data_IF_585743161751
#
_entry.id   IF_585743161751
#
_cell.length_a   1.000
_cell.length_b   1.000
_cell.length_c   1.000
_cell.angle_alpha   90.00
_cell.angle_beta   90.00
_cell.angle_gamma   90.00
#
_symmetry.space_group_name_H-M   'P 1'
#
loop_
_entity.id
_entity.type
_entity.pdbx_description
1 polymer ?
#
# COMPACT_ATOMS: atom_id res chain seq x y z
N UNK A 1 -24.99 -6.99 -1.32
CA UNK A 1 -23.76 -6.01 -1.98
C UNK A 1 -22.47 -6.34 -0.71
N UNK A 2 -21.14 -6.71 -0.80
CA UNK A 2 -20.57 -6.59 0.02
C UNK A 2 -19.24 -6.10 -0.66
N UNK A 3 -18.88 -4.63 -0.05
CA UNK A 3 -17.39 -4.04 -0.56
C UNK A 3 -16.73 -2.67 0.03
N UNK A 4 -15.48 -3.38 0.08
CA UNK A 4 -14.93 -2.55 1.18
C UNK A 4 -14.05 -1.93 0.46
N UNK A 5 -13.43 -0.73 0.58
CA UNK A 5 -12.37 0.49 -0.18
C UNK A 5 -11.72 1.02 0.70
N UNK A 6 -9.92 0.43 0.42
CA UNK A 6 -9.54 1.62 1.90
C UNK A 6 -7.93 1.98 1.27
N UNK A 7 -7.52 2.77 1.83
CA UNK A 7 -6.41 3.76 1.46
C UNK A 7 -5.74 3.91 2.84
N UNK A 8 -4.33 3.27 3.04
CA UNK A 8 -3.92 3.18 3.84
C UNK A 8 -1.98 2.75 3.96
N UNK A 9 -1.01 2.41 4.72
CA UNK A 9 -0.10 2.50 4.32
C UNK A 9 0.69 0.77 4.59
N UNK A 10 0.88 0.30 4.19
CA UNK A 10 1.48 -1.50 4.30
C UNK A 10 2.49 -1.09 5.64
N UNK A 11 1.90 -2.03 6.75
CA UNK A 11 2.64 -2.81 7.91
C UNK A 11 3.58 -3.36 7.86
N UNK A 12 3.51 -4.17 7.11
CA UNK A 12 4.76 -4.97 7.02
C UNK A 12 5.14 -5.54 5.51
N UNK A 13 6.44 -6.32 5.71
CA UNK A 13 6.42 -6.52 4.08
C UNK A 13 6.02 -8.13 3.81
N UNK A 14 5.19 -7.97 2.68
CA UNK A 14 3.95 -9.37 2.55
C UNK A 14 4.51 -10.95 2.54
N UNK A 15 3.38 -11.48 3.25
CA UNK A 15 3.86 -12.68 3.24
C UNK A 15 3.19 -13.86 2.13
N UNK A 16 3.79 -13.94 1.21
CA UNK A 16 3.28 -14.71 0.23
C UNK A 16 3.21 -16.25 0.29
N UNK A 17 3.00 -17.14 -0.49
CA UNK A 17 2.82 -18.45 -0.37
C UNK A 17 2.12 -18.90 -1.68
N UNK A 18 2.92 -20.34 -1.94
CA UNK A 18 2.50 -20.59 -3.22
C UNK A 18 2.22 -22.00 -2.84
N UNK A 19 0.96 -22.54 -2.84
CA UNK A 19 0.20 -23.54 -3.32
C UNK A 19 0.60 -24.45 -4.54
N UNK A 20 0.87 -23.70 -6.04
CA UNK A 20 0.94 -24.72 -6.66
C UNK A 20 1.61 -23.49 -7.84
N UNK A 21 2.49 -23.72 -8.58
CA UNK A 21 3.33 -22.16 -9.67
C UNK A 21 2.59 -21.44 -9.89
N UNK A 22 1.36 -21.28 -10.13
CA UNK A 22 0.61 -20.68 -10.38
C UNK A 22 -0.47 -20.00 -9.64
N UNK A 23 -0.84 -20.37 -8.27
CA UNK A 23 -1.63 -20.08 -7.36
C UNK A 23 -1.18 -19.58 -6.14
N UNK A 24 -0.71 -18.25 -6.14
CA UNK A 24 -0.03 -17.95 -5.10
C UNK A 24 -0.87 -17.16 -3.77
N UNK A 25 -0.85 -16.88 -2.55
CA UNK A 25 -1.42 -15.72 -1.90
C UNK A 25 -0.49 -15.34 -0.90
N UNK A 26 -0.98 -13.92 -1.19
CA UNK A 26 -0.37 -13.48 -0.40
C UNK A 26 -0.77 -12.52 0.85
N UNK A 27 -0.40 -12.13 2.03
CA UNK A 27 -1.08 -11.41 3.08
C UNK A 27 -0.61 -10.31 3.61
N UNK A 28 -1.30 -8.88 3.39
CA UNK A 28 -0.71 -7.80 4.33
C UNK A 28 -1.35 -7.44 4.92
N UNK A 29 -0.95 -6.83 6.03
CA UNK A 29 -1.66 -6.08 7.05
C UNK A 29 -1.34 -4.40 6.81
N UNK A 30 -2.90 -3.84 6.53
CA UNK A 30 -2.45 -2.13 6.02
C UNK A 30 -3.15 -1.53 6.96
N UNK A 31 -2.87 -0.25 6.87
CA UNK A 31 -3.09 0.66 8.59
C UNK A 31 -3.52 1.60 7.53
N UNK A 32 -5.08 1.74 8.54
CA UNK A 32 -5.99 3.25 8.02
C UNK A 32 -6.15 3.90 9.57
N UNK A 33 -5.71 5.10 9.20
CA UNK A 33 -5.24 6.25 10.63
C UNK A 33 -6.01 6.93 10.55
N UNK A 34 -7.02 7.50 11.48
CA UNK A 34 -7.61 8.94 11.37
C UNK A 34 -7.03 9.65 12.78
N UNK A 35 -7.08 11.21 11.78
CA UNK A 35 -5.91 11.54 12.32
C UNK A 35 -7.34 12.35 13.90
N UNK A 36 -6.16 12.68 14.98
CA UNK A 36 -6.48 13.02 16.09
C UNK A 36 -6.71 14.70 16.00
N UNK A 37 -7.60 15.42 17.18
CA UNK A 37 -7.44 16.62 17.30
C UNK A 37 -7.49 17.25 18.74
N UNK A 38 -7.92 18.74 18.33
CA UNK A 38 -7.79 18.95 19.58
C UNK A 38 -9.43 19.87 20.13
N UNK A 39 -10.21 19.24 20.93
CA UNK A 39 -11.25 20.15 21.21
C UNK A 39 -11.14 21.39 21.30
N UNK A 40 -12.16 22.43 21.88
CA UNK A 40 -11.86 23.33 22.08
C UNK A 40 -11.58 24.14 23.65
N UNK A 41 -12.17 23.13 24.25
CA UNK A 41 -11.47 23.21 25.55
C UNK A 41 -10.68 22.44 26.02
N UNK A 42 -9.39 22.36 25.24
CA UNK A 42 -8.23 21.66 25.45
C UNK A 42 -8.18 20.26 25.24
N UNK A 43 -8.94 19.49 25.15
CA UNK A 43 -9.17 18.42 25.37
C UNK A 43 -8.44 17.59 24.25
N UNK A 44 -6.91 16.74 24.28
CA UNK A 44 -6.34 16.25 23.09
C UNK A 44 -7.32 14.81 22.62
N UNK A 45 -7.90 14.56 21.27
CA UNK A 45 -7.95 13.42 21.00
C UNK A 45 -6.32 12.63 20.02
N UNK A 46 -6.42 11.53 20.71
CA UNK A 46 -5.09 10.70 20.11
C UNK A 46 -5.57 10.45 18.09
N UNK A 47 -4.80 10.42 17.57
CA UNK A 47 -4.73 9.46 16.28
C UNK A 47 -5.15 8.06 16.59
N UNK A 48 -6.30 8.13 15.71
CA UNK A 48 -6.54 5.81 16.13
C UNK A 48 -6.41 5.25 14.62
N UNK A 49 -5.52 4.09 14.88
CA UNK A 49 -4.84 2.93 13.35
C UNK A 49 -5.77 2.33 14.14
N UNK A 50 -6.60 1.37 12.79
CA UNK A 50 -7.10 0.21 12.25
C UNK A 50 -6.42 -0.49 11.79
N UNK A 51 -5.90 -1.77 11.80
CA UNK A 51 -4.99 -2.64 11.27
C UNK A 51 -5.96 -3.78 10.54
N UNK A 52 -5.83 -3.61 9.34
CA UNK A 52 -6.78 -4.77 8.60
C UNK A 52 -5.79 -5.74 7.32
N UNK A 53 -6.68 -6.57 7.33
CA UNK A 53 -5.45 -7.87 6.80
C UNK A 53 -6.18 -8.35 5.54
N UNK A 54 -5.29 -8.22 4.59
CA UNK A 54 -6.00 -7.95 3.46
C UNK A 54 -4.74 -9.66 2.62
N UNK A 55 -6.20 -9.96 2.00
CA UNK A 55 -5.58 -11.49 1.64
C UNK A 55 -5.74 -10.95 0.12
N UNK A 56 -5.17 -11.75 -0.86
CA UNK A 56 -4.80 -11.60 -2.10
C UNK A 56 -4.52 -12.56 -2.96
N UNK A 57 -5.23 -13.17 -3.59
CA UNK A 57 -5.02 -14.54 -4.91
C UNK A 57 -4.50 -14.08 -6.14
N UNK A 58 -4.06 -15.25 -6.28
CA UNK A 58 -3.49 -15.47 -7.76
C UNK A 58 -2.85 -13.80 -8.42
N UNK A 59 -2.91 -13.52 -9.54
CA UNK A 59 -2.24 -12.75 -10.04
C UNK A 59 -2.27 -11.31 -9.31
N UNK A 60 -3.23 -10.95 -8.40
CA UNK A 60 -3.20 -9.99 -7.56
C UNK A 60 -1.80 -10.13 -5.90
N UNK A 61 -1.52 -11.33 -6.19
CA UNK A 61 -0.66 -12.01 -5.39
C UNK A 61 0.68 -11.90 -5.75
N UNK A 62 0.93 -12.25 -7.31
CA UNK A 62 2.20 -11.71 -7.49
C UNK A 62 2.56 -10.32 -7.39
N UNK A 63 1.96 -9.63 -8.09
CA UNK A 63 1.87 -8.13 -8.21
C UNK A 63 2.34 -7.70 -6.82
N UNK A 64 2.02 -7.93 -5.79
CA UNK A 64 1.95 -7.50 -4.48
C UNK A 64 3.27 -8.12 -4.18
N UNK A 65 3.87 -9.41 -4.67
CA UNK A 65 4.65 -9.98 -4.25
C UNK A 65 6.09 -8.99 -4.64
N UNK A 66 6.00 -8.71 -5.90
CA UNK A 66 6.81 -7.70 -6.52
C UNK A 66 7.33 -6.39 -6.48
N UNK A 67 5.81 -6.04 -6.14
CA UNK A 67 6.22 -4.28 -6.11
C UNK A 67 6.17 -3.86 -4.62
N UNK A 68 5.49 -4.42 -3.63
CA UNK A 68 3.85 -4.17 -2.59
C UNK A 68 5.69 -4.06 -1.51
N UNK A 69 5.80 -3.28 -0.67
CA UNK A 69 7.15 -3.24 0.58
C UNK A 69 6.16 -2.63 1.53
N UNK A 70 6.77 -2.70 2.65
CA UNK A 70 6.56 -1.92 4.15
C UNK A 70 6.56 -0.65 3.69
N UNK A 71 5.88 0.20 4.43
CA UNK A 71 5.60 1.29 4.61
C UNK A 71 5.13 1.95 3.26
N UNK A 72 5.00 1.20 2.23
CA UNK A 72 4.06 1.72 0.58
C UNK A 72 2.43 2.70 1.09
N UNK A 73 1.80 2.87 0.28
CA UNK A 73 0.66 3.38 0.09
C UNK A 73 -0.13 3.03 -0.38
N UNK A 74 -1.48 2.11 -0.36
CA UNK A 74 -2.11 1.28 -1.29
C UNK A 74 -3.21 1.91 -1.11
N UNK A 75 -4.13 2.20 -2.43
CA UNK A 75 -5.85 1.56 -2.66
C UNK A 75 -5.94 -0.02 -2.86
N UNK A 76 -6.79 -0.45 -1.94
CA UNK A 76 -6.95 -1.85 -2.42
C UNK A 76 -9.41 -1.26 -2.36
N UNK A 77 -9.74 -2.63 -3.06
CA UNK A 77 -10.85 -2.54 -2.84
C UNK A 77 -11.36 -4.14 -2.63
N UNK A 78 -12.00 -4.99 -2.36
CA UNK A 78 -12.53 -5.87 -1.92
C UNK A 78 -13.94 -6.39 -1.39
N UNK A 79 -13.84 -7.25 -0.32
CA UNK A 79 -15.00 -7.78 0.32
C UNK A 79 -14.33 -8.39 1.52
N UNK A 80 -15.50 -8.65 2.47
CA UNK A 80 -14.85 -8.63 3.85
C UNK A 80 -15.61 -10.54 4.03
N UNK A 81 -14.79 -10.98 4.27
CA UNK A 81 -14.62 -12.40 4.65
C UNK A 81 -14.67 -12.74 5.97
N UNK A 82 -14.96 -13.71 6.35
CA UNK A 82 -15.14 -14.53 7.89
C UNK A 82 -14.90 -16.12 7.47
N UNK A 83 -13.90 -16.42 8.20
CA UNK A 83 -13.45 -17.77 8.15
C UNK A 83 -13.15 -18.11 10.02
N UNK A 84 -13.40 -19.62 9.62
CA UNK A 84 -13.14 -19.76 11.69
C UNK A 84 -11.74 -21.30 10.77
N UNK A 85 -11.22 -21.05 11.85
CA UNK A 85 -10.14 -22.71 11.76
C UNK A 85 -10.03 -22.92 13.36
N UNK A 86 -9.39 -24.06 13.82
CA UNK A 86 -9.44 -24.37 14.97
C UNK A 86 -7.81 -24.31 15.37
N UNK A 87 -7.24 -23.98 16.27
CA UNK A 87 -5.84 -23.71 16.51
C UNK A 87 -5.17 -25.15 16.95
N UNK A 88 -3.90 -25.40 17.03
CA UNK A 88 -3.50 -26.50 17.87
C UNK A 88 -3.82 -27.09 19.17
N UNK A 89 -4.34 -25.87 19.88
CA UNK A 89 -5.06 -26.56 21.26
C UNK A 89 -6.46 -26.67 20.95
N UNK A 90 -6.76 -26.95 19.80
CA UNK A 90 -8.22 -27.35 19.10
C UNK A 90 -9.45 -25.99 19.76
N UNK A 91 -8.45 -24.70 19.88
CA UNK A 91 -9.51 -23.45 20.29
C UNK A 91 -9.97 -22.82 18.99
N UNK A 92 -11.61 -22.78 18.52
CA UNK A 92 -11.88 -22.37 17.13
C UNK A 92 -11.41 -20.84 17.31
N UNK A 93 -10.52 -20.20 16.48
CA UNK A 93 -10.50 -19.23 15.82
C UNK A 93 -11.18 -18.76 15.12
N UNK A 94 -11.43 -17.35 15.00
CA UNK A 94 -12.33 -16.65 14.30
C UNK A 94 -11.74 -15.17 13.41
N UNK A 95 -11.39 -15.70 12.28
CA UNK A 95 -11.07 -14.80 11.38
C UNK A 95 -11.42 -13.41 10.67
N UNK A 96 -11.62 -12.33 10.56
CA UNK A 96 -11.91 -11.38 9.66
C UNK A 96 -11.02 -11.01 8.56
N UNK A 97 -11.17 -11.23 7.43
CA UNK A 97 -10.10 -10.49 6.71
C UNK A 97 -11.17 -10.02 5.17
N UNK A 98 -9.91 -9.21 4.19
CA UNK A 98 -10.83 -8.43 3.04
C UNK A 98 -9.99 -9.19 2.55
N UNK A 99 -10.84 -10.05 1.18
CA UNK A 99 -10.17 -10.20 -0.07
C UNK A 99 -9.86 -9.21 -0.94
N UNK A 100 -9.15 -8.92 -1.06
CA UNK A 100 -8.75 -7.73 -2.70
C UNK A 100 -9.37 -8.34 -3.76
N UNK A 101 -9.76 -7.34 -4.77
CA UNK A 101 -10.22 -7.70 -5.72
C UNK A 101 -9.70 -6.99 -6.77
N UNK A 102 -9.24 -5.79 -6.43
CA UNK A 102 -8.77 -4.42 -7.08
C UNK A 102 -7.30 -3.75 -6.39
N UNK A 103 -6.28 -3.26 -6.67
CA UNK A 103 -4.85 -2.63 -5.80
C UNK A 103 -4.67 -1.94 -7.07
N UNK A 104 -4.58 -0.61 -6.49
CA UNK A 104 -3.16 0.79 -6.82
C UNK A 104 -2.41 0.95 -5.73
N UNK A 105 -1.04 1.14 -6.57
CA UNK A 105 0.16 1.69 -5.72
C UNK A 105 -0.26 3.27 -5.90
N UNK A 106 0.01 4.10 -4.45
CA UNK A 106 0.15 5.46 -4.67
C UNK A 106 1.12 6.04 -4.38
N UNK A 107 2.02 4.99 -3.70
CA UNK A 107 3.58 5.40 -3.31
C UNK A 107 4.36 6.25 -4.86
N UNK A 108 4.50 7.33 -4.20
CA UNK A 108 5.21 7.78 -5.90
C UNK A 108 6.85 6.77 -6.18
N UNK A 109 6.99 6.60 -7.16
CA UNK A 109 8.14 5.51 -7.93
C UNK A 109 9.35 6.53 -7.42
N UNK A 110 10.14 6.78 -7.37
CA UNK A 110 11.48 6.62 -6.91
C UNK A 110 11.90 7.04 -8.33
N UNK A 111 12.67 7.96 -8.98
CA UNK A 111 13.01 8.49 -10.23
C UNK A 111 14.71 8.88 -10.39
N UNK A 112 15.66 8.10 -9.57
CA UNK A 112 16.66 8.76 -9.82
C UNK A 112 17.53 8.95 -11.09
N UNK A 113 16.94 7.88 -11.94
CA UNK A 113 17.60 8.73 -13.65
C UNK A 113 17.01 9.67 -14.24
N UNK A 114 16.08 10.28 -13.70
CA UNK A 114 15.34 11.59 -13.95
C UNK A 114 16.31 12.58 -13.50
N UNK A 115 16.64 12.59 -12.17
CA UNK A 115 16.85 12.91 -11.11
C UNK A 115 18.56 13.67 -11.64
N UNK A 116 19.14 12.41 -11.88
CA UNK A 116 20.57 12.73 -12.79
C UNK A 116 20.78 12.78 -14.15
N UNK A 117 19.70 13.13 -15.01
CA UNK A 117 19.55 13.93 -16.03
C UNK A 117 19.54 15.19 -15.47
N UNK A 118 18.71 15.82 -14.89
CA UNK A 118 18.46 16.82 -14.73
C UNK A 118 19.68 17.56 -13.71
N UNK A 119 20.02 17.09 -12.80
CA UNK A 119 21.64 17.60 -12.22
C UNK A 119 22.59 18.24 -13.71
N UNK A 120 22.47 17.25 -14.22
CA UNK A 120 23.52 16.94 -15.52
C UNK A 120 23.19 18.21 -16.43
N UNK A 121 21.83 18.68 -16.54
CA UNK A 121 21.48 19.67 -17.65
C UNK A 121 22.05 21.01 -16.66
N UNK A 122 21.62 20.92 -15.69
CA UNK A 122 21.90 21.80 -14.82
C UNK A 122 23.41 22.16 -15.46
N UNK A 123 24.50 21.48 -15.06
CA UNK A 123 25.99 21.48 -15.00
C UNK A 123 26.54 22.43 -16.39
N UNK A 124 25.50 21.62 -17.03
CA UNK A 124 25.93 22.13 -18.29
C UNK A 124 25.91 23.65 -18.43
N UNK A 125 24.84 23.96 -17.71
CA UNK A 125 25.02 26.00 -17.42
C UNK A 125 24.45 26.38 -18.70
N UNK A 126 24.33 26.09 -19.44
CA UNK A 126 23.94 26.52 -20.86
C UNK A 126 22.50 27.25 -20.59
N UNK A 127 22.43 28.48 -20.57
CA UNK A 127 21.15 28.78 -20.57
C UNK A 127 19.71 28.08 -21.63
N UNK A 128 20.18 27.51 -22.66
CA UNK A 128 19.56 26.85 -23.51
C UNK A 128 19.03 25.33 -22.66
N UNK A 129 19.92 24.87 -21.93
CA UNK A 129 19.41 23.48 -21.32
C UNK A 129 18.18 23.93 -19.96
N UNK A 130 18.52 25.08 -19.65
CA UNK A 130 17.47 25.50 -18.45
C UNK A 130 16.22 25.82 -19.25
N UNK A 131 16.07 26.43 -20.39
CA UNK A 131 14.51 26.36 -21.45
C UNK A 131 14.18 25.21 -21.32
N UNK A 132 14.88 24.68 -21.76
CA UNK A 132 14.37 23.00 -21.82
C UNK A 132 14.07 22.18 -20.51
N UNK A 133 14.64 22.34 -19.81
CA UNK A 133 14.03 21.81 -18.26
C UNK A 133 12.60 22.48 -17.91
N UNK A 134 12.58 23.90 -18.47
CA UNK A 134 10.85 24.34 -17.97
C UNK A 134 9.98 23.87 -18.94
N UNK A 135 10.59 23.51 -20.22
CA UNK A 135 9.07 22.96 -21.06
C UNK A 135 8.81 21.60 -20.17
N UNK A 136 9.99 20.93 -20.00
CA UNK A 136 9.62 19.12 -19.08
C UNK A 136 9.03 19.58 -18.09
N UNK A 137 8.98 20.73 -17.38
CA UNK A 137 8.51 20.61 -15.70
C UNK A 137 7.14 20.60 -15.68
N UNK A 138 6.16 20.80 -16.96
CA UNK A 138 4.87 21.04 -16.49
C UNK A 138 4.77 20.12 -16.28
N UNK A 139 3.95 19.76 -14.67
CA UNK A 139 3.36 18.33 -14.32
C UNK A 139 2.65 18.87 -12.91
#
# INVERSE_FOLDING_TARGET
MNKVMLIGNVGQDPVVRYYDADQAVAQIRLATTERGYTLQNGTTVPDHTDWHNLVFYHKLAKIVEQYVHKGDKLYVEGRIRYRTYDDKQGKRVYVTEIVAENMEMLTPRPQPSTQSAFAKSSNMGTSSALEEDKSKLPF
#
